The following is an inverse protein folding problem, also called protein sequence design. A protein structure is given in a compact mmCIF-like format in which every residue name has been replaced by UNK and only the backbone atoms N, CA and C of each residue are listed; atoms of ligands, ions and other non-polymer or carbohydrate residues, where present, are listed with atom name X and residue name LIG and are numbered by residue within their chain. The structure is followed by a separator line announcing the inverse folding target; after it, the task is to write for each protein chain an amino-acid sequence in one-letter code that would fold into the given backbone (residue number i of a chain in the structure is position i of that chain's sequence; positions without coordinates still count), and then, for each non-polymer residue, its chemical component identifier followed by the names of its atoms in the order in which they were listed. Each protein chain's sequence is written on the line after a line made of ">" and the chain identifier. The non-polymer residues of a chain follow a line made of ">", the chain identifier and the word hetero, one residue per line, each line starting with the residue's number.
data_IF_395590100871
#
_entry.id   IF_395590100871
#
_cell.length_a   1.000
_cell.length_b   1.000
_cell.length_c   1.000
_cell.angle_alpha   90.00
_cell.angle_beta   90.00
_cell.angle_gamma   90.00
#
_symmetry.space_group_name_H-M   'P 1'
#
loop_
_entity.id
_entity.type
_entity.pdbx_description
1 polymer ?
#
# COMPACT_ATOMS: atom_id res chain seq x y z
N UNK A 1 8.37 4.50 -14.51
CA UNK A 1 8.21 6.38 -13.96
C UNK A 1 7.48 6.90 -14.78
N UNK A 2 8.39 6.90 -15.89
CA UNK A 2 8.27 7.90 -17.17
C UNK A 2 6.61 7.61 -17.78
N UNK A 3 6.08 6.46 -18.19
CA UNK A 3 4.80 5.59 -18.52
C UNK A 3 3.69 6.48 -17.62
N UNK A 4 3.78 6.30 -15.91
CA UNK A 4 2.57 6.35 -15.24
C UNK A 4 2.57 8.39 -14.96
N UNK A 5 3.78 8.80 -15.40
CA UNK A 5 3.45 10.35 -15.45
C UNK A 5 3.32 10.76 -16.50
N UNK A 6 3.27 10.32 -17.92
CA UNK A 6 2.60 10.68 -19.01
C UNK A 6 1.14 9.71 -19.12
N UNK A 7 0.73 9.06 -18.79
CA UNK A 7 -0.79 8.63 -18.08
C UNK A 7 -1.31 9.71 -17.58
N UNK A 8 -0.76 10.05 -16.21
CA UNK A 8 -1.20 11.23 -15.69
C UNK A 8 -1.40 12.55 -16.31
N UNK A 9 -0.34 13.13 -16.79
CA UNK A 9 -0.52 14.13 -17.47
C UNK A 9 -1.44 14.09 -19.01
N UNK A 10 -1.95 13.04 -19.86
CA UNK A 10 -2.81 12.73 -20.97
C UNK A 10 -4.56 12.97 -20.14
N UNK A 11 -5.02 12.58 -18.65
CA UNK A 11 -6.03 12.57 -17.63
C UNK A 11 -6.28 13.91 -17.89
N UNK A 12 -4.36 14.93 -17.23
CA UNK A 12 -5.09 16.28 -17.17
C UNK A 12 -5.46 16.75 -18.12
N UNK A 13 -4.96 16.76 -19.58
CA UNK A 13 -4.96 17.46 -20.67
C UNK A 13 -6.34 16.97 -21.02
N UNK A 14 -6.93 16.06 -20.51
CA UNK A 14 -8.60 15.82 -21.06
C UNK A 14 -9.74 16.21 -19.92
N UNK A 15 -9.10 17.15 -19.41
CA UNK A 15 -10.03 17.71 -18.45
C UNK A 15 -9.94 17.37 -16.99
N UNK A 16 -9.63 16.07 -16.78
CA UNK A 16 -9.78 14.99 -15.56
C UNK A 16 -9.65 15.43 -14.27
N UNK A 17 -10.19 16.01 -13.47
CA UNK A 17 -9.68 16.42 -11.88
C UNK A 17 -9.70 15.53 -11.36
N UNK A 18 -8.14 15.06 -10.91
CA UNK A 18 -7.43 13.76 -9.69
C UNK A 18 -7.57 14.51 -8.30
N UNK A 19 -8.77 14.08 -7.53
CA UNK A 19 -8.30 14.71 -6.34
C UNK A 19 -8.11 14.05 -5.23
N UNK A 20 -7.97 12.65 -5.13
CA UNK A 20 -7.15 11.59 -5.25
C UNK A 20 -6.70 10.40 -5.51
N UNK A 21 -5.44 9.81 -5.16
CA UNK A 21 -5.51 8.34 -5.46
C UNK A 21 -4.58 7.80 -4.43
N UNK A 22 -5.30 6.16 -4.88
CA UNK A 22 -4.99 5.08 -3.86
C UNK A 22 -3.88 4.31 -4.34
N UNK A 23 -3.01 4.14 -3.81
CA UNK A 23 -1.61 2.97 -4.42
C UNK A 23 -1.32 2.19 -3.25
N UNK A 24 -0.72 1.15 -3.55
CA UNK A 24 0.73 0.20 -2.89
C UNK A 24 1.57 1.40 -2.13
N UNK A 25 1.97 2.32 -2.38
CA UNK A 25 2.84 2.77 -2.83
C UNK A 25 4.14 2.76 -2.94
N UNK A 26 3.86 1.85 -4.01
CA UNK A 26 5.25 1.56 -4.99
C UNK A 26 6.47 3.18 -5.14
N UNK A 27 7.44 2.87 -4.88
CA UNK A 27 8.43 4.33 -5.53
C UNK A 27 8.41 5.04 -6.58
N UNK A 28 7.85 4.48 -7.58
CA UNK A 28 7.78 4.99 -8.69
C UNK A 28 6.69 5.78 -9.18
N UNK A 29 5.13 5.33 -8.29
CA UNK A 29 4.21 5.50 -8.33
C UNK A 29 4.15 6.80 -7.90
N UNK A 30 4.47 6.83 -6.33
CA UNK A 30 4.50 8.03 -5.25
C UNK A 30 5.37 9.28 -5.99
N UNK A 31 6.37 8.85 -6.39
CA UNK A 31 7.38 9.94 -7.25
C UNK A 31 6.33 10.35 -8.30
N UNK A 32 5.63 9.71 -9.26
CA UNK A 32 4.85 10.54 -10.42
C UNK A 32 3.74 11.43 -9.83
N UNK A 33 3.39 10.87 -8.94
CA UNK A 33 1.97 11.20 -8.07
C UNK A 33 2.79 12.54 -7.70
N UNK A 34 3.61 12.89 -6.88
CA UNK A 34 4.04 14.21 -6.21
C UNK A 34 4.20 14.93 -7.17
N UNK A 35 4.87 14.66 -8.16
CA UNK A 35 5.58 15.20 -9.55
C UNK A 35 4.53 16.12 -10.35
N UNK A 36 3.10 15.04 -11.24
CA UNK A 36 2.16 15.42 -11.64
C UNK A 36 1.02 16.07 -11.12
N UNK A 37 0.86 15.40 -9.75
CA UNK A 37 -0.47 16.13 -8.92
C UNK A 37 0.12 16.32 -7.38
N UNK A 38 0.76 17.62 -7.62
CA UNK A 38 1.18 17.74 -5.85
C UNK A 38 -0.13 18.35 -4.61
N UNK A 39 -1.16 18.99 -5.75
CA UNK A 39 -2.58 18.68 -4.51
C UNK A 39 -3.54 17.66 -4.34
N UNK A 40 -3.00 16.40 -5.42
CA UNK A 40 -4.11 15.07 -5.17
C UNK A 40 -2.98 14.78 -3.60
N UNK A 41 -4.21 14.67 -2.80
CA UNK A 41 -4.12 13.79 -2.07
C UNK A 41 -4.32 11.96 -2.05
N UNK A 42 -2.44 11.77 -1.69
CA UNK A 42 -1.83 10.41 -1.73
C UNK A 42 -2.65 9.53 -0.77
N UNK A 43 -3.55 8.58 -0.85
CA UNK A 43 -3.84 7.38 0.06
C UNK A 43 -3.09 6.28 -0.07
N UNK A 44 -2.66 5.23 1.07
CA UNK A 44 -2.12 4.24 1.17
C UNK A 44 -3.24 3.37 1.37
N UNK A 45 -3.00 2.00 0.45
CA UNK A 45 -3.90 0.82 0.79
C UNK A 45 -3.36 0.33 1.63
N UNK A 46 -4.33 0.13 2.43
CA UNK A 46 -4.06 -0.66 4.40
C UNK A 46 -4.20 -1.78 3.64
N UNK A 47 -4.74 -2.26 3.22
CA UNK A 47 -4.99 -3.94 2.55
C UNK A 47 -2.79 -4.42 2.10
N UNK A 48 -2.68 -3.79 1.36
CA UNK A 48 -0.88 -3.84 1.22
C UNK A 48 -0.37 -3.66 2.23
N UNK A 49 0.07 -2.49 2.86
CA UNK A 49 0.31 -2.14 4.26
C UNK A 49 0.34 -3.75 5.37
N UNK A 50 -0.71 -4.04 5.47
CA UNK A 50 -1.44 -5.02 6.52
C UNK A 50 -0.61 -6.58 5.50
N UNK A 51 -0.67 -6.71 4.63
CA UNK A 51 -0.35 -7.78 4.18
C UNK A 51 1.30 -7.66 3.96
N UNK A 52 1.67 -7.20 3.90
CA UNK A 52 3.23 -6.83 3.44
C UNK A 52 3.75 -7.08 5.17
N UNK A 53 3.43 -6.02 5.93
CA UNK A 53 3.58 -6.10 7.64
C UNK A 53 3.79 -8.10 8.18
N UNK A 54 2.31 -8.36 7.67
CA UNK A 54 2.28 -9.90 8.18
C UNK A 54 2.62 -10.73 7.60
N UNK A 55 3.53 -10.55 6.28
CA UNK A 55 4.58 -10.82 5.95
C UNK A 55 5.76 -11.49 6.27
N UNK A 56 6.21 -9.98 6.72
CA UNK A 56 7.56 -9.99 7.53
C UNK A 56 7.79 -10.07 9.08
N UNK A 57 6.82 -9.91 9.88
CA UNK A 57 6.23 -10.69 11.70
C UNK A 57 5.60 -11.77 11.33
N UNK A 58 5.72 -12.72 10.37
CA UNK A 58 5.17 -14.27 10.33
C UNK A 58 3.72 -14.04 11.36
N UNK A 59 3.24 -15.23 11.31
CA UNK A 59 1.89 -16.08 11.99
C UNK A 59 1.94 -16.12 13.48
N UNK A 60 3.25 -16.58 13.91
CA UNK A 60 3.30 -16.82 15.30
C UNK A 60 4.76 -16.31 15.47
N UNK A 61 4.79 -14.68 16.23
CA UNK A 61 5.72 -14.30 16.56
C UNK A 61 6.64 -15.02 17.74
N UNK A 62 7.88 -15.01 17.50
CA UNK A 62 8.37 -15.59 18.75
C UNK A 62 8.80 -14.46 20.57
N UNK A 63 8.58 -13.23 19.94
CA UNK A 63 8.97 -12.04 20.83
C UNK A 63 8.42 -11.72 20.56
N UNK A 64 7.87 -11.09 22.18
CA UNK A 64 6.55 -9.77 22.29
C UNK A 64 6.65 -9.13 21.73
N UNK A 65 7.59 -8.34 21.23
CA UNK A 65 7.59 -6.82 20.35
C UNK A 65 6.55 -7.12 18.95
N UNK A 66 7.15 -8.43 18.30
CA UNK A 66 6.13 -8.87 17.09
C UNK A 66 4.98 -9.17 17.45
N UNK A 67 4.70 -9.76 18.61
CA UNK A 67 3.46 -10.32 18.85
C UNK A 67 2.34 -9.08 19.33
N UNK A 68 2.96 -8.26 20.06
CA UNK A 68 2.25 -6.81 20.03
C UNK A 68 1.68 -5.86 18.46
N UNK A 69 3.41 -5.51 17.52
CA UNK A 69 2.92 -5.07 16.28
C UNK A 69 2.53 -5.86 15.67
N UNK A 70 2.35 -7.25 15.60
CA UNK A 70 0.97 -7.88 14.85
C UNK A 70 0.30 -7.74 15.01
N UNK A 71 -0.67 -7.42 16.48
CA UNK A 71 -1.96 -7.43 16.80
C UNK A 71 -2.37 -5.86 16.21
N UNK A 72 -1.26 -5.02 16.24
CA UNK A 72 -1.48 -3.42 15.81
C UNK A 72 -2.05 -3.84 14.44
N UNK A 73 -1.40 -4.66 13.50
CA UNK A 73 -1.25 -5.06 11.92
C UNK A 73 -2.40 -5.28 11.80
N UNK A 74 -3.12 -6.66 12.37
CA UNK A 74 -4.53 -6.60 12.37
C UNK A 74 -5.79 -6.07 12.36
N UNK A 75 -5.41 -4.54 13.40
CA UNK A 75 -6.71 -4.17 13.60
C UNK A 75 -6.78 -3.01 12.96
N UNK A 76 -5.54 -2.35 11.59
CA UNK A 76 -5.11 -1.56 10.75
C UNK A 76 -6.94 -1.52 9.85
N UNK A 77 -7.35 -2.34 9.59
CA UNK A 77 -8.34 -2.43 8.61
C UNK A 77 -9.87 -2.28 9.20
N UNK A 78 -9.83 -2.54 10.85
CA UNK A 78 -10.93 -2.30 11.38
C UNK A 78 -11.42 -0.60 11.68
N UNK A 79 -10.19 0.30 11.63
CA UNK A 79 -10.08 1.72 11.99
C UNK A 79 -10.97 2.44 11.20
N UNK A 80 -12.39 2.80 11.81
CA UNK A 80 -13.47 3.50 10.75
C UNK A 80 -13.96 5.40 10.86
N UNK A 81 -13.44 5.42 12.39
CA UNK A 81 -13.52 6.83 12.91
C UNK A 81 -11.59 7.47 13.33
N UNK A 82 -12.00 8.60 13.56
CA UNK A 82 -10.77 9.34 14.22
C UNK A 82 -10.40 8.99 15.36
N UNK A 83 -11.42 8.75 15.96
CA UNK A 83 -11.34 8.19 17.53
C UNK A 83 -10.06 6.79 17.56
N UNK A 84 -10.74 6.18 16.29
CA UNK A 84 -10.04 4.65 16.40
C UNK A 84 -8.58 5.05 15.53
N UNK A 85 -8.44 6.11 14.86
CA UNK A 85 -7.38 6.54 14.27
C UNK A 85 -6.52 6.65 15.66
N UNK A 86 -6.68 7.99 16.26
CA UNK A 86 -5.85 8.67 17.59
C UNK A 86 -5.36 7.59 18.53
N UNK A 87 -6.60 6.40 18.96
CA UNK A 87 -5.84 5.50 19.91
C UNK A 87 -5.14 4.54 19.05
N UNK A 88 -5.04 3.80 17.92
CA UNK A 88 -4.58 2.98 17.27
C UNK A 88 -3.16 3.75 17.08
N UNK A 89 -2.87 4.89 16.47
CA UNK A 89 -1.94 6.21 16.70
C UNK A 89 -0.78 6.01 17.88
N UNK A 90 -1.49 6.01 19.07
CA UNK A 90 -1.38 6.37 20.33
C UNK A 90 -0.72 4.68 21.03
N UNK A 91 -1.56 3.87 20.44
CA UNK A 91 -0.80 2.41 20.96
C UNK A 91 0.47 1.80 19.81
N UNK A 92 0.71 2.00 18.69
CA UNK A 92 1.91 2.03 18.17
C UNK A 92 2.58 2.42 18.19
N UNK A 93 2.92 4.09 18.90
CA UNK A 93 3.88 4.53 19.76
C UNK A 93 4.15 4.88 20.87
N UNK A 94 3.26 4.22 21.63
CA UNK A 94 3.40 3.57 23.18
C UNK A 94 4.27 2.19 22.83
N UNK A 95 4.11 1.44 21.84
CA UNK A 95 5.08 0.28 21.65
C UNK A 95 6.25 0.75 21.33
N UNK A 96 6.52 1.39 20.24
CA UNK A 96 7.50 1.76 19.90
C UNK A 96 8.73 2.52 20.84
N UNK A 97 7.81 3.03 22.12
CA UNK A 97 8.45 3.74 22.83
C UNK A 97 9.26 2.38 24.10
N UNK A 98 8.97 1.38 23.98
CA UNK A 98 8.55 0.52 24.54
C UNK A 98 9.93 -0.36 24.29
N UNK A 99 9.90 -0.85 22.79
CA UNK A 99 10.99 -1.69 21.89
C UNK A 99 11.82 -1.29 21.05
N UNK A 100 12.11 -0.02 21.06
CA UNK A 100 12.67 1.13 20.59
C UNK A 100 14.41 0.58 20.66
N UNK A 101 15.01 0.16 21.59
CA UNK A 101 16.49 -0.21 21.89
C UNK A 101 15.96 -1.47 21.35
N UNK A 102 15.08 -2.81 21.38
CA UNK A 102 14.97 -4.01 20.63
C UNK A 102 15.33 -4.30 19.46
N UNK A 103 14.83 -2.71 18.78
CA UNK A 103 14.70 -2.34 17.17
C UNK A 103 16.12 -2.29 17.13
N UNK A 104 16.92 -1.30 17.73
CA UNK A 104 18.58 -1.23 17.36
C UNK A 104 19.45 -1.82 17.52
N UNK A 105 19.20 -2.91 18.18
CA UNK A 105 20.13 -4.16 18.35
C UNK A 105 20.37 -4.75 16.77
N UNK A 106 21.99 -4.54 17.10
CA UNK A 106 23.05 -4.95 16.54
C UNK A 106 23.76 -6.39 16.15
N UNK A 107 23.55 -7.10 14.99
CA UNK A 107 24.65 -8.40 15.16
C UNK A 107 26.08 -8.02 14.28
N UNK A 108 27.02 -8.16 14.43
CA UNK A 108 28.26 -7.89 14.31
C UNK A 108 29.36 -9.63 13.17
N UNK A 109 29.31 -8.88 12.52
CA UNK A 109 30.17 -10.28 11.93
C UNK A 109 32.04 -10.16 12.48
N UNK A 110 32.39 -10.89 13.09
CA UNK A 110 33.44 -10.87 13.91
C UNK A 110 34.65 -10.65 13.11
N UNK A 111 34.64 -11.08 11.25
CA UNK A 111 35.64 -11.24 10.32
C UNK A 111 35.35 -9.96 9.58
N UNK A 112 34.58 -9.47 9.19
CA UNK A 112 34.48 -8.33 8.18
C UNK A 112 33.98 -6.89 9.03
N UNK A 113 34.00 -7.24 10.68
CA UNK A 113 33.73 -6.09 11.00
C UNK A 113 32.16 -5.28 10.52
N UNK A 114 31.41 -5.63 9.84
CA UNK A 114 30.10 -5.19 8.94
C UNK A 114 29.08 -5.63 10.13
N UNK A 115 28.36 -4.74 10.43
CA UNK A 115 26.76 -5.08 11.24
C UNK A 115 25.74 -5.28 10.70
N UNK A 116 24.66 -5.81 10.66
CA UNK A 116 23.29 -5.53 10.21
C UNK A 116 22.11 -5.66 11.58
N UNK A 117 21.19 -5.07 11.57
CA UNK A 117 20.00 -5.16 12.49
C UNK A 117 19.64 -6.47 12.89
N UNK A 118 19.83 -7.51 13.95
CA UNK A 118 19.46 -8.37 14.64
C UNK A 118 17.82 -8.50 14.08
N UNK A 119 17.17 -7.67 14.25
CA UNK A 119 15.71 -7.78 14.13
C UNK A 119 14.95 -7.29 12.94
N UNK A 120 15.57 -7.15 11.80
CA UNK A 120 15.30 -6.88 10.76
C UNK A 120 14.37 -6.50 9.71
N UNK A 121 13.68 -7.65 10.18
CA UNK A 121 12.05 -7.69 9.80
C UNK A 121 10.95 -6.94 10.16
N UNK A 122 11.09 -7.06 11.74
CA UNK A 122 10.35 -6.19 12.85
C UNK A 122 10.64 -4.76 12.58
N UNK A 123 12.04 -4.38 12.21
CA UNK A 123 12.00 -3.00 12.00
C UNK A 123 11.94 -2.60 10.65
N UNK A 124 11.55 -3.05 9.64
CA UNK A 124 10.92 -3.12 8.54
C UNK A 124 9.34 -3.18 8.35
N UNK A 125 8.90 -3.83 9.23
CA UNK A 125 7.58 -3.76 9.43
C UNK A 125 6.86 -2.43 9.90
N UNK A 126 7.47 -1.82 10.95
CA UNK A 126 6.88 -0.55 11.47
C UNK A 126 7.90 0.47 10.80
N UNK A 127 8.57 0.38 10.16
CA UNK A 127 9.15 1.70 9.47
C UNK A 127 8.05 2.14 8.15
N UNK A 128 7.71 0.76 7.82
CA UNK A 128 6.98 0.49 6.86
C UNK A 128 5.73 1.67 6.78
N UNK A 129 4.94 1.03 8.20
CA UNK A 129 4.04 1.70 8.75
C UNK A 129 4.14 2.75 8.95
N UNK A 130 5.38 3.43 9.49
CA UNK A 130 5.87 5.01 10.13
C UNK A 130 5.70 5.47 8.87
N UNK A 131 6.63 5.33 7.73
CA UNK A 131 6.51 5.89 6.32
C UNK A 131 4.91 6.38 5.89
N UNK A 132 3.92 5.18 6.06
CA UNK A 132 3.19 5.72 5.50
C UNK A 132 1.80 6.67 5.69
N UNK A 133 1.95 6.56 7.42
CA UNK A 133 1.26 6.75 8.70
C UNK A 133 0.85 8.33 8.37
N UNK A 134 1.56 9.57 7.18
CA UNK A 134 1.02 10.21 6.92
C UNK A 134 -0.11 10.53 5.67
N UNK A 135 -0.31 9.26 5.07
CA UNK A 135 -0.91 9.26 4.19
C UNK A 135 -2.43 7.96 4.01
N UNK A 136 -2.24 7.69 5.15
CA UNK A 136 -2.94 6.34 5.86
C UNK A 136 -4.47 6.38 5.71
N UNK A 137 -4.86 7.91 6.35
CA UNK A 137 -6.13 7.37 6.68
C UNK A 137 -7.04 9.07 6.26
N UNK A 138 -6.45 9.21 4.99
CA UNK A 138 -7.43 10.53 4.53
C UNK A 138 -8.87 10.12 3.87
N UNK A 139 -9.09 8.67 3.75
CA UNK A 139 -10.87 8.18 3.86
C UNK A 139 -11.58 8.34 5.21
N UNK A 140 -11.03 8.73 6.32
CA UNK A 140 -11.64 9.27 7.40
C UNK A 140 -12.40 10.22 7.07
N UNK A 141 -11.87 11.48 6.19
CA UNK A 141 -12.06 12.85 6.39
C UNK A 141 -13.35 12.54 5.05
N UNK A 142 -12.88 11.96 3.81
CA UNK A 142 -13.40 11.44 2.90
C UNK A 142 -13.85 10.25 2.44
N UNK A 143 -14.98 10.02 2.54
CA UNK A 143 -15.36 8.42 2.17
C UNK A 143 -15.63 8.19 0.75
N UNK A 144 -15.25 8.88 0.08
CA UNK A 144 -15.15 8.83 -1.44
C UNK A 144 -13.97 8.65 -1.37
N UNK A 145 -12.85 8.66 -0.85
CA UNK A 145 -11.61 7.95 -1.33
C UNK A 145 -11.17 6.66 -0.65
N UNK A 146 -11.12 5.70 -1.05
CA UNK A 146 -11.03 4.19 -1.42
C UNK A 146 -9.58 3.83 -0.37
N UNK A 147 -9.52 3.05 0.48
CA UNK A 147 -8.89 3.19 1.93
C UNK A 147 -7.85 1.65 1.40
N UNK A 148 -8.63 1.06 0.14
CA UNK A 148 -7.64 0.04 -0.33
C UNK A 148 -8.11 0.15 -1.93
N UNK A 149 -7.19 -0.54 -2.77
CA UNK A 149 -7.37 -1.03 -4.24
C UNK A 149 -7.87 -2.59 -4.35
N UNK A 150 -8.63 -3.28 -3.55
CA UNK A 150 -8.73 -4.42 -4.15
C UNK A 150 -9.86 -4.22 -5.39
N UNK A 151 -11.16 -3.67 -4.89
CA UNK A 151 -11.51 -3.15 -6.43
C UNK A 151 -11.41 -3.22 -7.47
N UNK A 152 -10.05 -2.62 -7.64
CA UNK A 152 -9.50 -2.35 -9.14
C UNK A 152 -8.74 -3.45 -9.03
N UNK A 153 -8.47 -4.41 -8.33
CA UNK A 153 -7.31 -5.22 -8.40
C UNK A 153 -8.50 -6.40 -8.61
N UNK A 154 -10.09 -6.51 -8.07
CA UNK A 154 -10.64 -7.38 -8.36
C UNK A 154 -11.09 -7.27 -9.71
N UNK A 155 -11.39 -6.42 -10.76
CA UNK A 155 -11.85 -5.81 -11.61
C UNK A 155 -10.28 -6.44 -13.02
N UNK A 156 -8.94 -6.04 -12.64
CA UNK A 156 -8.15 -6.58 -13.53
C UNK A 156 -7.60 -8.20 -13.22
N UNK A 157 -8.39 -9.24 -11.90
CA UNK A 157 -8.52 -10.14 -12.03
C UNK A 157 -9.21 -10.90 -12.82
N UNK A 158 -10.55 -10.43 -12.93
CA UNK A 158 -11.43 -10.89 -13.72
C UNK A 158 -11.16 -10.31 -15.26
N UNK A 159 -10.69 -9.37 -15.58
CA UNK A 159 -10.42 -9.57 -17.33
C UNK A 159 -9.25 -10.45 -17.18
N UNK A 160 -7.97 -10.56 -16.57
CA UNK A 160 -7.08 -11.12 -16.74
C UNK A 160 -7.54 -13.24 -17.16
N UNK A 161 -8.73 -13.25 -16.15
CA UNK A 161 -9.53 -14.39 -16.35
C UNK A 161 -10.19 -14.68 -17.57
N UNK A 162 -10.77 -13.64 -17.81
CA UNK A 162 -11.15 -13.69 -19.32
C UNK A 162 -10.42 -13.96 -20.46
N UNK A 163 -9.37 -13.09 -20.26
CA UNK A 163 -8.07 -13.07 -21.09
C UNK A 163 -7.13 -14.01 -21.66
N UNK A 164 -7.00 -15.28 -20.60
CA UNK A 164 -7.03 -16.69 -20.19
C UNK A 164 -7.81 -17.68 -20.78
N UNK A 165 -9.49 -17.59 -20.83
CA UNK A 165 -10.06 -18.34 -21.85
C UNK A 165 -9.86 -18.29 -23.37
N UNK A 166 -9.45 -17.07 -23.43
CA UNK A 166 -9.29 -16.89 -24.98
C UNK A 166 -7.80 -16.94 -25.23
N UNK A 167 -7.13 -17.56 -24.91
CA UNK A 167 -5.51 -17.55 -25.29
C UNK A 167 -5.07 -18.13 -26.84
N UNK A 168 -5.97 -17.98 -27.56
CA UNK A 168 -5.89 -18.18 -29.43
C UNK A 168 -6.08 -16.37 -29.79
N UNK A 169 -6.72 -15.39 -28.99
CA UNK A 169 -6.50 -13.70 -29.71
C UNK A 169 -4.94 -13.60 -29.81
N UNK A 170 -5.15 -12.81 -31.05
CA UNK A 170 -4.31 -12.03 -31.45
C UNK A 170 -3.92 -10.66 -30.96
N UNK A 171 -2.55 -10.28 -31.00
CA UNK A 171 -2.47 -9.07 -30.27
C UNK A 171 -3.81 -8.16 -30.21
N UNK A 172 -4.24 -7.80 -31.95
CA UNK A 172 -5.14 -6.70 -32.00
C UNK A 172 -6.19 -7.04 -30.95
N UNK A 173 -6.81 -8.38 -31.42
CA UNK A 173 -8.31 -8.84 -30.67
C UNK A 173 -7.77 -8.46 -29.27
N UNK A 174 -6.92 -9.16 -28.66
CA UNK A 174 -6.86 -8.71 -27.27
C UNK A 174 -6.48 -7.26 -26.98
N UNK A 175 -6.27 -6.59 -27.82
CA UNK A 175 -6.05 -5.16 -27.12
C UNK A 175 -7.71 -4.28 -27.69
N UNK A 176 -8.46 -4.69 -28.25
CA UNK A 176 -9.85 -4.69 -28.59
C UNK A 176 -11.16 -5.37 -27.43
N UNK A 177 -10.26 -6.22 -27.21
CA UNK A 177 -11.11 -7.31 -26.02
C UNK A 177 -11.11 -6.31 -24.58
N UNK A 178 -9.57 -5.84 -24.75
CA UNK A 178 -9.95 -5.30 -23.06
C UNK A 178 -10.45 -3.56 -23.31
N UNK A 179 -10.36 -3.15 -24.24
CA UNK A 179 -11.14 -2.01 -24.71
C UNK A 179 -12.79 -2.42 -24.54
N UNK A 180 -13.65 -3.36 -25.26
CA UNK A 180 -14.85 -3.29 -24.93
C UNK A 180 -14.98 -3.66 -23.59
N UNK A 181 -14.47 -4.72 -22.94
CA UNK A 181 -14.53 -5.21 -21.32
C UNK A 181 -14.83 -3.87 -20.67
N UNK A 182 -13.25 -2.49 -20.95
CA UNK A 182 -13.49 -2.00 -19.76
C UNK A 182 -14.82 -0.93 -20.21
N UNK A 183 -14.70 -0.99 -21.83
CA UNK A 183 -16.16 0.38 -21.73
C UNK A 183 -17.52 -0.07 -21.36
N UNK A 184 -17.87 -1.57 -21.53
CA UNK A 184 -19.02 -2.28 -21.16
C UNK A 184 -19.01 -2.21 -19.34
N UNK A 185 -17.81 -2.36 -18.69
CA UNK A 185 -17.76 -2.25 -17.42
C UNK A 185 -18.33 -0.79 -16.76
N UNK A 186 -18.15 0.33 -17.53
CA UNK A 186 -18.07 1.51 -17.23
C UNK A 186 -19.65 1.82 -17.24
N UNK A 187 -20.49 0.89 -18.13
CA UNK A 187 -21.86 1.24 -18.44
C UNK A 187 -23.02 0.67 -17.26
N UNK A 188 -22.22 0.49 -16.23
CA UNK A 188 -23.57 -0.25 -15.30
C UNK A 188 -23.00 0.73 -14.04
#
# INVERSE_FOLDING_TARGET
>A
FDEIKEDLSNLIKLGVKIESITTDGHKSILKAIKKSLPDALSQRCLVHIQRMCLLWLTRFPKHLAGMELRWLVLQLLDIRSDNDRLHWTQQLRLWYERHKDYLQEKTYNEQTGRYWYTHKLLRRSYQTIKRALPNMFHYLSNPKIPHTTNGIEGFFSHLKNHLDLHRGLTFEHRVNFIKWYVYLSNEK
#
